data_IF_468356885211
#
_entry.id   IF_468356885211
#
_cell.length_a   1.000
_cell.length_b   1.000
_cell.length_c   1.000
_cell.angle_alpha   90.00
_cell.angle_beta   90.00
_cell.angle_gamma   90.00
#
_symmetry.space_group_name_H-M   'P 1'
#
loop_
_entity.id
_entity.type
_entity.pdbx_description
1 polymer ?
#
# COMPACT_ATOMS: atom_id res chain seq x y z
N UNK A 1 13.88 -34.38 25.28
CA UNK A 1 13.47 -34.76 26.61
C UNK A 1 11.69 -34.38 26.60
N UNK A 2 10.76 -35.19 26.44
CA UNK A 2 9.16 -35.18 25.95
C UNK A 2 8.72 -34.34 27.26
N UNK A 3 7.60 -34.01 26.96
CA UNK A 3 5.92 -34.07 28.27
C UNK A 3 5.52 -32.60 27.39
N UNK A 4 4.23 -32.71 26.39
CA UNK A 4 3.36 -34.05 26.27
C UNK A 4 1.81 -33.33 27.47
N UNK A 5 0.85 -32.68 26.47
CA UNK A 5 -0.42 -32.09 26.85
C UNK A 5 -1.22 -32.52 28.11
N UNK A 6 -2.29 -32.62 28.73
CA UNK A 6 -3.64 -32.81 28.53
C UNK A 6 -4.61 -31.83 27.76
N UNK A 7 -5.52 -32.80 27.09
CA UNK A 7 -7.01 -31.69 26.76
C UNK A 7 -7.66 -32.30 28.26
N UNK A 8 -8.97 -31.65 28.65
CA UNK A 8 -10.00 -32.41 29.52
C UNK A 8 -11.25 -31.69 28.51
N UNK A 9 -12.05 -32.34 28.27
CA UNK A 9 -13.40 -32.78 27.79
C UNK A 9 -14.62 -33.10 28.69
N UNK A 10 -15.29 -32.42 29.20
CA UNK A 10 -16.73 -32.73 29.59
C UNK A 10 -17.61 -31.71 29.84
N UNK A 11 -19.22 -31.90 28.76
CA UNK A 11 -19.70 -32.83 28.82
C UNK A 11 -21.45 -32.34 29.17
N UNK A 12 -22.36 -32.07 28.51
CA UNK A 12 -23.68 -31.90 28.39
C UNK A 12 -24.48 -32.93 29.40
N UNK A 13 -26.04 -33.07 29.37
CA UNK A 13 -27.21 -32.47 28.68
C UNK A 13 -28.10 -32.00 29.57
N UNK A 14 -29.19 -31.92 29.08
CA UNK A 14 -30.90 -31.85 29.11
C UNK A 14 -31.85 -31.29 30.21
N UNK A 15 -33.05 -30.46 30.18
CA UNK A 15 -34.04 -31.02 29.07
C UNK A 15 -35.52 -29.99 29.70
N UNK A 16 -35.99 -30.18 28.28
CA UNK A 16 -37.89 -30.30 28.49
C UNK A 16 -38.39 -29.26 29.14
N UNK A 17 -39.60 -28.50 28.83
CA UNK A 17 -40.65 -28.78 28.07
C UNK A 17 -41.83 -28.06 28.68
N UNK A 18 -42.57 -28.21 27.93
CA UNK A 18 -44.24 -28.17 27.92
C UNK A 18 -44.93 -26.80 28.11
N UNK A 19 -46.00 -25.85 27.29
CA UNK A 19 -46.69 -26.38 27.28
C UNK A 19 -48.31 -25.47 26.39
N UNK A 20 -48.57 -25.44 25.55
CA UNK A 20 -49.80 -25.06 24.89
C UNK A 20 -51.30 -24.77 26.45
N UNK A 21 -52.07 -24.36 25.87
CA UNK A 21 -52.71 -23.43 24.48
C UNK A 21 -54.04 -22.25 25.14
N UNK A 22 -54.25 -21.64 24.02
CA UNK A 22 -56.05 -21.10 24.13
C UNK A 22 -56.15 -19.82 23.91
N UNK A 23 -56.49 -19.36 22.70
CA UNK A 23 -57.86 -18.97 22.62
C UNK A 23 -58.31 -17.64 22.61
N UNK A 24 -58.73 -16.54 21.49
CA UNK A 24 -59.79 -16.42 20.87
C UNK A 24 -59.58 -15.04 20.60
N UNK A 25 -60.05 -13.82 19.90
CA UNK A 25 -61.02 -14.01 18.97
C UNK A 25 -61.46 -12.98 18.10
N UNK A 26 -61.45 -12.74 16.91
CA UNK A 26 -61.96 -11.80 15.56
C UNK A 26 -62.35 -10.36 16.09
N UNK A 27 -61.11 -9.53 15.03
CA UNK A 27 -62.15 -8.19 14.80
C UNK A 27 -61.19 -7.96 13.23
N UNK A 28 -62.77 -7.28 12.97
CA UNK A 28 -62.92 -7.00 11.16
C UNK A 28 -61.44 -5.39 10.72
N UNK A 29 -61.27 -5.97 9.70
CA UNK A 29 -61.05 -5.02 8.64
C UNK A 29 -60.66 -3.26 8.92
N UNK A 30 -59.51 -3.03 8.50
CA UNK A 30 -59.58 -1.54 7.87
C UNK A 30 -58.24 -1.56 6.86
N UNK A 31 -58.99 -1.51 5.35
CA UNK A 31 -57.61 -0.97 4.52
C UNK A 31 -57.20 0.52 4.26
N UNK A 32 -56.32 0.59 4.74
CA UNK A 32 -55.26 2.19 4.69
C UNK A 32 -53.91 1.47 3.35
N UNK A 33 -54.03 1.69 1.75
CA UNK A 33 -53.11 1.91 1.07
C UNK A 33 -51.97 2.97 1.17
N UNK A 34 -50.81 2.49 1.89
CA UNK A 34 -49.84 3.66 1.80
C UNK A 34 -48.96 3.30 0.34
N UNK A 35 -48.31 4.30 0.20
CA UNK A 35 -47.67 4.21 -0.90
C UNK A 35 -46.14 3.83 -0.32
N UNK A 36 -45.84 2.57 -1.39
CA UNK A 36 -44.90 1.77 -1.87
C UNK A 36 -43.82 2.17 -1.84
N UNK A 37 -42.84 2.90 -1.09
CA UNK A 37 -41.90 3.56 -1.37
C UNK A 37 -40.51 2.45 -1.61
N UNK A 38 -40.62 1.90 -2.67
CA UNK A 38 -39.31 1.26 -2.87
C UNK A 38 -38.05 2.46 -2.29
N UNK A 39 -37.40 2.23 -1.34
CA UNK A 39 -36.29 2.37 -0.85
C UNK A 39 -34.94 1.54 -1.86
N UNK A 40 -34.60 1.81 -2.65
CA UNK A 40 -33.46 1.25 -3.31
C UNK A 40 -32.08 1.59 -2.26
N UNK A 41 -31.79 0.51 -1.92
CA UNK A 41 -31.05 -0.33 -0.82
C UNK A 41 -29.54 0.61 -1.76
N UNK A 42 -28.43 1.95 -1.35
CA UNK A 42 -27.68 1.51 -2.20
C UNK A 42 -27.01 0.88 -2.98
N UNK A 43 -26.71 0.65 -3.93
CA UNK A 43 -25.64 0.09 -4.51
C UNK A 43 -24.52 -0.24 -3.63
N UNK A 44 -23.68 -1.04 -3.16
CA UNK A 44 -22.47 -1.57 -2.69
C UNK A 44 -21.78 -1.03 -3.89
N UNK A 45 -21.53 0.19 -4.39
CA UNK A 45 -20.13 0.58 -5.72
C UNK A 45 -19.10 0.16 -3.86
N UNK A 46 -18.16 -0.60 -4.92
CA UNK A 46 -16.98 -1.15 -4.45
C UNK A 46 -16.17 0.33 -4.65
N UNK A 47 -15.57 0.15 -2.99
CA UNK A 47 -15.09 1.33 -2.53
C UNK A 47 -13.66 1.27 -3.57
N UNK A 48 -13.19 2.04 -3.97
CA UNK A 48 -11.59 2.49 -4.50
C UNK A 48 -10.93 3.29 -4.23
N UNK A 49 -9.85 3.28 -4.10
CA UNK A 49 -8.68 4.69 -3.75
C UNK A 49 -9.39 5.61 -4.39
N UNK A 50 -9.68 6.51 -3.76
CA UNK A 50 -9.86 7.61 -4.36
C UNK A 50 -8.74 8.38 -4.98
N UNK A 51 -7.07 8.11 -4.47
CA UNK A 51 -5.92 8.91 -5.32
C UNK A 51 -5.18 7.62 -4.88
N UNK A 52 -4.22 7.47 -5.97
CA UNK A 52 -3.00 6.79 -5.61
C UNK A 52 -1.74 7.76 -5.78
N UNK A 53 -0.51 7.75 -4.73
CA UNK A 53 0.35 7.73 -5.24
C UNK A 53 1.68 7.15 -5.26
N UNK A 54 2.74 7.25 -6.20
CA UNK A 54 4.08 5.75 -6.43
C UNK A 54 4.87 6.82 -5.86
N UNK A 55 6.52 6.06 -4.49
CA UNK A 55 7.26 7.08 -4.66
C UNK A 55 8.72 6.40 -4.44
N UNK A 56 10.02 6.48 -4.73
CA UNK A 56 10.54 5.68 -4.56
C UNK A 56 11.05 5.86 -2.61
N UNK A 57 12.24 5.24 -2.50
CA UNK A 57 12.58 4.81 -1.47
C UNK A 57 14.18 5.49 -0.96
N UNK A 58 14.61 5.91 -1.65
CA UNK A 58 16.08 6.14 -1.18
C UNK A 58 16.38 6.47 -0.22
N UNK A 59 16.95 6.31 1.07
CA UNK A 59 17.26 6.72 2.14
C UNK A 59 17.45 8.47 2.06
N UNK A 60 18.51 8.77 1.17
CA UNK A 60 18.38 9.97 0.42
C UNK A 60 17.64 11.16 0.52
N UNK A 61 16.49 10.99 0.61
CA UNK A 61 15.52 11.78 0.41
C UNK A 61 15.20 12.51 1.42
N UNK A 62 15.36 11.95 3.18
CA UNK A 62 15.38 12.42 4.14
C UNK A 62 17.07 13.44 3.73
N UNK A 63 16.84 14.84 3.82
CA UNK A 63 17.66 16.07 3.96
C UNK A 63 18.99 15.56 4.95
N UNK A 64 18.61 15.17 6.12
CA UNK A 64 20.19 14.76 7.29
C UNK A 64 20.46 13.82 6.50
N UNK A 65 20.20 13.03 5.36
CA UNK A 65 20.93 11.66 5.39
C UNK A 65 21.53 12.07 3.63
N UNK A 66 21.19 13.37 3.11
CA UNK A 66 21.56 13.75 1.94
C UNK A 66 22.72 14.67 1.90
N UNK A 67 23.72 14.53 2.94
CA UNK A 67 24.61 15.37 2.73
C UNK A 67 25.82 15.07 1.68
N UNK A 68 26.01 15.93 1.08
CA UNK A 68 26.64 16.75 -0.07
C UNK A 68 26.05 16.18 -1.67
N UNK A 69 24.92 15.80 -1.29
CA UNK A 69 23.40 15.18 -2.96
C UNK A 69 22.74 15.85 -2.37
N UNK A 70 22.18 17.30 -1.57
CA UNK A 70 21.14 17.85 -1.74
C UNK A 70 20.58 18.31 -3.11
N UNK A 71 21.91 18.92 -3.97
CA UNK A 71 21.34 19.32 -5.53
C UNK A 71 20.75 18.37 -6.01
N UNK A 72 21.38 17.14 -6.15
CA UNK A 72 20.64 15.92 -7.17
C UNK A 72 19.73 15.55 -6.71
N UNK A 73 19.49 15.50 -5.02
CA UNK A 73 17.78 15.00 -4.52
C UNK A 73 16.98 16.08 -4.71
N UNK A 74 17.10 17.26 -4.78
CA UNK A 74 16.24 18.05 -4.43
C UNK A 74 14.82 18.03 -5.89
N UNK A 75 15.28 17.75 -6.63
CA UNK A 75 13.81 17.82 -7.71
C UNK A 75 13.36 16.37 -7.09
N UNK A 76 13.43 14.92 -6.89
CA UNK A 76 12.95 14.40 -7.01
C UNK A 76 12.39 14.79 -5.13
N UNK A 77 12.96 15.16 -4.37
CA UNK A 77 12.29 15.79 -3.26
C UNK A 77 11.74 16.55 -3.11
N UNK A 78 11.61 17.24 -3.82
CA UNK A 78 10.46 18.37 -4.55
C UNK A 78 8.51 17.62 -5.48
N UNK A 79 9.01 16.53 -6.01
CA UNK A 79 8.39 16.04 -6.83
C UNK A 79 7.61 14.68 -5.51
N UNK A 80 8.21 14.23 -4.61
CA UNK A 80 7.71 13.51 -3.67
C UNK A 80 6.58 14.01 -2.32
N UNK A 81 6.97 15.49 -2.40
CA UNK A 81 6.30 16.25 -1.41
C UNK A 81 5.28 16.64 -1.84
N UNK A 82 4.99 17.03 -3.49
CA UNK A 82 4.17 17.18 -3.98
C UNK A 82 3.08 16.45 -4.48
N UNK A 83 3.52 15.03 -4.57
CA UNK A 83 2.53 13.68 -4.68
C UNK A 83 1.94 13.67 -3.44
N UNK A 84 2.61 13.49 -1.70
CA UNK A 84 2.35 13.31 -0.58
C UNK A 84 1.40 14.26 -0.25
N UNK A 85 1.45 15.76 -0.81
CA UNK A 85 0.47 16.78 -0.81
C UNK A 85 -0.94 16.56 -1.55
N UNK A 86 -0.78 16.23 -2.67
CA UNK A 86 -1.87 15.86 -3.17
C UNK A 86 -2.90 14.61 -2.39
N UNK A 87 -1.88 13.25 -2.15
CA UNK A 87 -2.72 12.32 -1.27
C UNK A 87 -3.38 12.98 0.02
N UNK A 88 -2.99 13.75 0.50
CA UNK A 88 -3.33 14.79 1.60
C UNK A 88 -4.74 15.65 1.82
N UNK A 89 -4.27 16.35 0.48
CA UNK A 89 -5.67 17.21 0.19
C UNK A 89 -6.96 16.13 -0.56
N UNK A 90 -6.99 15.09 -0.78
CA UNK A 90 -8.21 14.28 -0.40
C UNK A 90 -8.20 13.98 0.81
N UNK A 91 -7.28 12.97 1.53
CA UNK A 91 -7.45 11.89 2.81
C UNK A 91 -6.22 12.23 3.51
N UNK A 92 -6.61 12.22 5.29
CA UNK A 92 -4.97 11.76 5.91
C UNK A 92 -5.12 10.18 5.91
N UNK A 93 -5.67 9.61 5.51
CA UNK A 93 -6.28 8.06 5.95
C UNK A 93 -5.35 7.60 4.79
N UNK A 94 -4.44 6.58 5.08
CA UNK A 94 -3.61 6.19 3.69
C UNK A 94 -3.37 4.67 4.17
N UNK A 95 -3.33 3.77 3.02
CA UNK A 95 -2.40 2.08 3.17
C UNK A 95 -1.68 3.13 2.36
N UNK A 96 -0.34 2.06 2.45
CA UNK A 96 1.05 2.34 2.23
C UNK A 96 1.68 0.78 1.60
N UNK A 97 1.79 0.25 0.30
CA UNK A 97 1.99 -0.92 -0.12
C UNK A 97 3.65 -0.57 -0.51
N UNK A 98 4.49 -1.58 0.20
CA UNK A 98 5.80 -1.36 0.09
C UNK A 98 6.72 -3.15 0.11
N UNK A 99 7.19 -3.03 -0.73
CA UNK A 99 8.10 -4.83 -0.36
C UNK A 99 9.76 -5.06 0.73
N UNK A 100 8.98 -5.92 1.54
CA UNK A 100 9.87 -6.45 2.32
C UNK A 100 10.60 -7.59 2.57
N UNK A 101 12.15 -7.76 2.30
CA UNK A 101 12.33 -8.88 2.36
C UNK A 101 11.60 -10.34 3.47
N UNK A 102 11.32 -10.14 4.69
CA UNK A 102 10.52 -10.36 5.77
C UNK A 102 9.38 -10.83 4.94
N UNK A 103 8.95 -10.61 3.78
CA UNK A 103 7.55 -11.22 2.83
C UNK A 103 6.28 -10.50 3.67
N UNK A 104 5.12 -11.00 3.24
CA UNK A 104 3.55 -10.30 3.46
C UNK A 104 3.50 -9.88 4.88
N UNK A 105 3.38 -9.02 5.24
CA UNK A 105 2.77 -8.51 6.40
C UNK A 105 1.97 -6.84 6.64
N UNK A 106 1.05 -7.22 7.90
CA UNK A 106 0.40 -6.11 7.90
C UNK A 106 0.98 -4.93 9.04
N UNK A 107 1.08 -3.94 8.79
CA UNK A 107 1.67 -2.68 10.16
C UNK A 107 0.76 -1.87 10.50
N UNK A 108 0.20 -1.95 11.34
CA UNK A 108 -0.42 -0.85 12.08
C UNK A 108 -0.16 0.17 12.49
N UNK A 109 -0.95 1.51 12.47
CA UNK A 109 -0.90 2.85 12.24
C UNK A 109 0.20 3.26 13.64
N UNK A 110 0.00 2.67 14.39
CA UNK A 110 0.81 2.49 16.00
C UNK A 110 2.27 2.58 15.65
N UNK A 111 2.70 1.73 14.73
CA UNK A 111 4.17 2.07 14.53
C UNK A 111 4.68 2.98 14.28
N UNK A 112 5.82 3.09 14.71
CA UNK A 112 6.85 4.33 14.60
C UNK A 112 8.57 4.01 14.23
N UNK A 113 9.60 4.27 13.43
CA UNK A 113 10.84 3.83 13.39
C UNK A 113 11.71 4.74 13.57
N UNK A 114 12.93 4.77 12.86
CA UNK A 114 13.84 5.43 12.61
C UNK A 114 15.04 5.52 11.69
N UNK A 115 15.80 6.44 10.96
CA UNK A 115 16.50 6.72 10.33
C UNK A 115 17.89 6.14 10.64
N UNK A 116 17.77 5.98 12.36
CA UNK A 116 19.41 5.63 13.04
C UNK A 116 19.94 4.79 12.38
N UNK A 117 19.42 3.42 11.61
CA UNK A 117 20.36 2.55 10.90
C UNK A 117 20.84 2.81 9.84
N UNK A 118 20.36 4.31 8.88
CA UNK A 118 20.95 4.52 8.15
C UNK A 118 21.81 5.69 8.02
N UNK A 119 21.90 5.90 9.51
CA UNK A 119 22.96 7.44 9.92
C UNK A 119 22.33 8.81 10.22
N UNK A 120 21.20 8.98 10.44
CA UNK A 120 20.38 10.09 10.77
C UNK A 120 19.26 9.64 12.38
N UNK A 121 19.47 10.27 13.39
CA UNK A 121 18.42 10.17 13.82
C UNK A 121 16.94 11.05 14.04
N UNK A 122 16.28 10.69 12.71
CA UNK A 122 15.32 11.27 12.85
C UNK A 122 14.52 9.93 12.64
N UNK A 123 13.02 10.02 13.58
CA UNK A 123 12.19 9.39 14.09
C UNK A 123 10.53 9.86 13.29
N UNK A 124 10.05 8.49 12.75
CA UNK A 124 8.76 8.66 12.43
C UNK A 124 7.78 7.98 12.79
N UNK A 125 6.92 7.74 12.45
CA UNK A 125 5.56 7.56 12.86
C UNK A 125 4.58 7.12 11.58
N UNK A 126 3.74 5.68 11.77
CA UNK A 126 2.86 6.34 10.91
C UNK A 126 1.23 6.33 11.11
N UNK A 127 1.28 6.99 12.48
CA UNK A 127 0.22 7.85 12.91
C UNK A 127 0.95 8.81 13.83
N UNK A 128 0.43 10.26 13.73
CA UNK A 128 1.01 11.35 14.32
C UNK A 128 0.80 11.58 16.08
N UNK A 129 -0.27 11.05 16.21
CA UNK A 129 -0.59 10.43 17.78
C UNK A 129 0.12 9.61 18.24
N UNK A 130 1.05 8.39 17.72
CA UNK A 130 1.48 7.27 18.25
C UNK A 130 2.56 7.75 19.19
N UNK A 131 2.51 7.06 20.23
CA UNK A 131 3.80 7.09 21.53
C UNK A 131 4.01 5.69 21.64
N UNK A 132 3.80 4.45 20.51
CA UNK A 132 4.52 3.28 20.56
C UNK A 132 6.07 3.54 20.93
N UNK A 133 6.92 2.45 21.39
CA UNK A 133 8.07 2.59 21.30
C UNK A 133 8.66 2.64 19.89
N UNK A 134 10.41 3.30 19.70
CA UNK A 134 10.26 3.11 18.25
C UNK A 134 11.15 1.84 17.71
N UNK A 135 10.46 1.38 16.94
CA UNK A 135 11.07 0.15 16.37
C UNK A 135 12.05 0.44 15.26
N UNK A 136 13.22 -0.17 16.00
CA UNK A 136 14.75 0.20 14.78
C UNK A 136 14.90 -0.31 13.56
N UNK A 137 13.59 -2.02 13.19
CA UNK A 137 13.56 -2.50 12.42
C UNK A 137 12.46 -2.38 11.69
N UNK A 138 11.94 -1.12 11.56
CA UNK A 138 10.42 -0.92 10.35
C UNK A 138 11.28 -0.47 9.74
N UNK A 139 10.19 -1.77 8.48
CA UNK A 139 11.23 -1.24 7.09
C UNK A 139 11.13 -0.21 6.57
N UNK A 140 12.11 -0.32 5.04
CA UNK A 140 12.18 1.34 4.73
C UNK A 140 11.19 1.76 4.08
N UNK A 141 10.45 1.02 3.53
CA UNK A 141 9.43 1.93 2.53
C UNK A 141 8.11 2.30 3.65
N UNK A 142 8.34 2.14 4.83
CA UNK A 142 7.13 2.56 5.59
C UNK A 142 8.19 3.72 6.53
N UNK A 143 9.26 3.09 6.50
CA UNK A 143 10.02 4.67 6.90
C UNK A 143 9.95 5.82 5.86
N UNK A 144 9.92 5.41 4.58
CA UNK A 144 9.87 6.84 3.84
C UNK A 144 8.40 7.12 3.55
N UNK A 145 7.69 6.04 3.93
CA UNK A 145 6.33 7.16 3.70
C UNK A 145 5.74 8.04 5.12
N UNK A 146 6.43 7.47 5.81
CA UNK A 146 5.56 8.27 6.93
C UNK A 146 6.85 9.22 7.38
N UNK A 147 7.67 9.63 6.52
CA UNK A 147 8.69 10.75 6.45
C UNK A 147 7.99 11.60 5.52
N UNK A 148 7.99 11.02 4.46
CA UNK A 148 6.92 11.87 3.42
C UNK A 148 5.37 12.30 3.38
N UNK A 149 4.94 11.54 4.10
CA UNK A 149 3.28 11.98 4.43
C UNK A 149 3.40 12.41 6.12
N UNK A 150 4.09 12.80 6.82
CA UNK A 150 4.13 13.55 7.78
C UNK A 150 2.86 13.98 8.56
N UNK A 151 2.43 13.71 8.98
CA UNK A 151 0.78 14.08 9.70
C UNK A 151 -0.76 13.47 9.23
N UNK A 152 0.03 11.78 8.44
CA UNK A 152 -0.78 11.26 7.54
C UNK A 152 -1.17 9.66 8.34
N UNK A 153 -2.06 9.43 8.87
CA UNK A 153 -2.73 7.93 9.62
C UNK A 153 -2.76 7.10 8.65
N UNK A 154 -1.66 5.87 9.00
CA UNK A 154 -1.16 5.25 7.71
C UNK A 154 -0.96 3.55 8.27
N UNK A 155 -1.89 2.72 7.71
CA UNK A 155 -1.13 1.32 7.32
C UNK A 155 -0.06 0.57 6.63
N UNK A 156 0.39 -0.12 6.73
CA UNK A 156 1.44 -0.62 6.02
C UNK A 156 1.13 -2.04 5.10
N UNK A 157 1.25 -2.33 4.31
CA UNK A 157 0.95 -3.63 3.80
C UNK A 157 1.93 -4.21 2.76
N UNK A 158 2.95 -4.92 3.59
CA UNK A 158 4.18 -5.75 2.78
C UNK A 158 4.31 -6.91 1.81
N UNK A 159 4.97 -6.35 0.97
CA UNK A 159 4.90 -8.23 -0.13
C UNK A 159 6.47 -8.18 -0.25
N UNK A 160 6.66 -9.31 -0.88
CA UNK A 160 7.70 -10.09 -0.56
C UNK A 160 8.53 -9.57 -1.91
N UNK A 161 9.75 -8.71 -2.34
CA UNK A 161 10.30 -8.54 -3.51
C UNK A 161 10.17 -9.38 -4.89
N UNK A 162 10.54 -10.04 -4.38
CA UNK A 162 10.32 -11.59 -5.34
C UNK A 162 8.74 -12.30 -5.15
N UNK A 163 7.47 -11.98 -4.38
CA UNK A 163 5.90 -12.13 -4.47
C UNK A 163 5.98 -12.46 -5.99
N UNK A 164 5.38 -13.51 -6.20
CA UNK A 164 4.81 -13.84 -7.37
C UNK A 164 3.36 -13.14 -8.08
N UNK A 165 3.14 -12.91 -9.29
CA UNK A 165 2.19 -11.80 -9.59
C UNK A 165 0.57 -12.24 -9.20
N UNK A 166 0.35 -13.70 -8.63
CA UNK A 166 -1.09 -13.79 -8.22
C UNK A 166 -0.96 -13.30 -6.68
N UNK A 167 0.22 -13.60 -5.97
CA UNK A 167 0.29 -12.58 -4.69
C UNK A 167 -0.25 -11.54 -4.47
N UNK A 168 0.89 -10.54 -6.00
CA UNK A 168 0.44 -9.52 -5.40
C UNK A 168 -1.10 -8.71 -6.11
N UNK A 169 -1.61 -9.85 -7.12
CA UNK A 169 -2.74 -9.60 -7.56
C UNK A 169 -3.69 -9.99 -6.34
N UNK A 170 -3.60 -10.98 -5.34
CA UNK A 170 -4.59 -11.11 -4.32
C UNK A 170 -4.74 -10.39 -3.31
N UNK A 171 -3.05 -9.27 -3.29
CA UNK A 171 -3.41 -8.44 -1.89
C UNK A 171 -3.89 -7.23 -2.62
N UNK A 172 -3.37 -6.48 -3.69
CA UNK A 172 -4.23 -5.78 -4.12
C UNK A 172 -5.52 -5.81 -5.20
N UNK A 173 -5.99 -6.77 -4.93
CA UNK A 173 -7.95 -7.21 -5.15
C UNK A 173 -8.06 -6.85 -3.66
N UNK A 174 -7.63 -7.18 -2.29
CA UNK A 174 -8.11 -7.15 -1.48
C UNK A 174 -8.24 -5.34 -0.22
N UNK A 175 -7.29 -4.70 -1.75
CA UNK A 175 -7.24 -3.59 -1.48
C UNK A 175 -8.28 -2.80 -2.00
N UNK A 176 -8.47 -3.27 -3.35
CA UNK A 176 -9.66 -2.22 -4.34
C UNK A 176 -10.72 -1.82 -3.44
N UNK A 177 -11.45 -2.34 -2.17
CA UNK A 177 -12.41 -1.54 -1.86
C UNK A 177 -12.25 -0.68 -0.80
N UNK A 178 -11.23 -0.37 -0.06
CA UNK A 178 -10.40 0.87 0.30
C UNK A 178 -10.78 1.90 0.10
N UNK A 179 -11.28 2.70 1.26
CA UNK A 179 -11.78 4.39 1.08
C UNK A 179 -10.52 5.47 1.69
N UNK A 180 -9.73 4.61 1.28
CA UNK A 180 -8.42 5.52 1.77
C UNK A 180 -7.29 5.73 0.15
N UNK A 181 -6.60 6.63 0.70
CA UNK A 181 -5.38 6.43 -0.47
C UNK A 181 -4.18 5.71 -0.35
N UNK A 182 -4.28 5.59 -1.20
CA UNK A 182 -3.23 4.58 -1.57
C UNK A 182 -1.28 4.83 -2.42
N UNK A 183 -0.32 4.85 -1.25
CA UNK A 183 0.98 5.32 -1.85
C UNK A 183 0.95 3.88 -1.56
N UNK A 184 2.02 3.87 -2.66
CA UNK A 184 2.79 3.14 -3.46
C UNK A 184 4.76 3.40 -3.28
N UNK A 185 5.21 2.27 -2.38
CA UNK A 185 6.60 2.76 -2.04
C UNK A 185 7.32 1.79 -2.60
N UNK A 186 8.54 1.94 -3.96
CA UNK A 186 9.55 0.78 -4.21
C UNK A 186 10.38 1.40 -5.37
N UNK A 187 11.51 1.12 -6.04
CA UNK A 187 12.52 1.93 -6.66
C UNK A 187 12.15 0.75 -8.24
N UNK A 188 12.92 1.44 -8.70
CA UNK A 188 13.04 1.07 -9.95
C UNK A 188 14.13 -0.17 -10.18
N UNK A 189 15.08 -0.10 -11.72
CA UNK A 189 16.16 -0.78 -11.77
C UNK A 189 17.58 -0.24 -10.60
N UNK A 190 18.10 -1.43 -9.93
CA UNK A 190 19.39 -0.10 -9.44
C UNK A 190 20.39 -0.71 -10.09
N UNK A 191 20.61 -0.56 -11.81
CA UNK A 191 21.44 -1.04 -12.00
C UNK A 191 21.93 -0.83 -13.45
N UNK A 192 21.74 0.98 -13.47
CA UNK A 192 21.79 1.63 -14.44
C UNK A 192 23.38 2.61 -14.87
N UNK A 193 23.79 2.10 -14.01
CA UNK A 193 25.53 2.05 -14.27
C UNK A 193 26.68 1.21 -13.52
N UNK A 194 27.79 1.48 -14.35
CA UNK A 194 28.67 0.92 -13.38
C UNK A 194 29.18 0.79 -11.75
N UNK A 195 28.78 2.13 -11.53
CA UNK A 195 28.54 2.28 -9.71
C UNK A 195 27.09 1.87 -9.47
N UNK A 196 26.40 1.54 -9.85
CA UNK A 196 25.04 1.12 -9.60
C UNK A 196 25.34 0.37 -8.55
N UNK A 197 24.52 0.25 -6.92
CA UNK A 197 24.27 -0.98 -6.53
C UNK A 197 24.75 -2.42 -6.77
N UNK A 198 23.68 -2.85 -8.18
CA UNK A 198 23.92 -3.94 -9.02
C UNK A 198 24.62 -4.14 -10.41
N UNK A 199 25.49 -3.36 -10.29
CA UNK A 199 26.77 -3.30 -11.16
C UNK A 199 25.45 -2.36 -12.91
N UNK A 200 26.13 -2.42 -13.62
CA UNK A 200 25.44 -1.48 -14.97
C UNK A 200 25.29 -2.92 -15.55
N UNK A 201 23.38 -3.21 -15.83
CA UNK A 201 22.52 -3.78 -17.15
C UNK A 201 22.36 -2.64 -17.92
N UNK A 202 22.14 -2.99 -19.42
CA UNK A 202 21.47 -2.06 -20.51
C UNK A 202 20.13 -2.33 -20.51
N UNK A 203 19.64 -3.54 -19.67
CA UNK A 203 18.37 -3.22 -19.69
C UNK A 203 17.36 -2.94 -19.09
N UNK A 204 18.24 -2.08 -17.88
CA UNK A 204 17.69 -0.88 -16.96
C UNK A 204 17.03 -0.01 -17.45
N UNK A 205 17.45 0.76 -18.62
CA UNK A 205 17.01 1.75 -19.25
C UNK A 205 15.61 1.96 -19.65
N UNK A 206 15.14 -0.21 -20.52
CA UNK A 206 14.36 0.18 -21.59
C UNK A 206 13.01 -0.24 -20.08
N UNK A 207 13.63 -1.16 -19.18
CA UNK A 207 12.90 -1.85 -17.80
C UNK A 207 12.23 -0.22 -17.05
N UNK A 208 12.58 0.29 -16.74
CA UNK A 208 12.31 1.51 -15.91
C UNK A 208 11.40 2.49 -17.16
N UNK A 209 11.86 2.64 -18.20
CA UNK A 209 10.89 3.60 -19.26
C UNK A 209 9.63 3.17 -19.37
N UNK A 210 9.73 1.46 -19.23
CA UNK A 210 8.36 0.77 -19.60
C UNK A 210 7.74 1.11 -17.77
N UNK A 211 8.12 1.49 -17.39
CA UNK A 211 7.31 1.70 -15.92
C UNK A 211 7.22 3.00 -15.58
N UNK A 212 8.04 3.88 -15.83
CA UNK A 212 7.68 5.66 -16.34
C UNK A 212 6.61 5.91 -16.72
N UNK A 213 6.99 4.70 -18.16
CA UNK A 213 5.74 5.46 -19.19
C UNK A 213 3.93 4.23 -18.59
N UNK A 214 4.00 3.31 -18.20
CA UNK A 214 3.19 2.87 -17.58
C UNK A 214 1.98 4.01 -16.33
N UNK A 215 3.32 4.30 -15.25
CA UNK A 215 3.12 4.96 -14.32
C UNK A 215 2.55 6.96 -15.01
N UNK A 216 2.54 7.35 -15.96
CA UNK A 216 2.45 8.24 -16.90
C UNK A 216 1.15 8.42 -17.29
N UNK A 217 0.71 7.19 -18.23
CA UNK A 217 -0.13 6.73 -18.93
C UNK A 217 -1.36 6.11 -17.94
N UNK A 218 -0.94 5.92 -16.43
CA UNK A 218 -2.07 4.95 -15.63
C UNK A 218 -2.39 3.90 -15.90
N UNK A 219 -1.73 2.87 -16.52
CA UNK A 219 -1.76 1.81 -17.61
C UNK A 219 -2.08 0.55 -16.38
N UNK A 220 -2.82 0.13 -16.03
CA UNK A 220 -2.62 -1.22 -15.05
C UNK A 220 -2.10 -2.42 -15.21
N UNK A 221 -2.88 -2.48 -16.62
CA UNK A 221 -2.44 -3.74 -17.14
C UNK A 221 -0.79 -3.96 -17.80
N UNK A 222 -0.10 -2.91 -17.75
CA UNK A 222 1.44 -2.35 -18.33
C UNK A 222 2.10 -3.21 -17.28
N UNK A 223 1.83 -2.36 -15.32
CA UNK A 223 2.28 -2.85 -14.72
C UNK A 223 1.93 -4.26 -14.27
N UNK A 224 1.21 -4.78 -14.39
CA UNK A 224 0.93 -5.99 -14.07
C UNK A 224 1.61 -7.08 -15.00
N UNK A 225 1.81 -6.72 -16.09
CA UNK A 225 2.86 -7.66 -16.96
C UNK A 225 4.24 -7.08 -16.77
N UNK A 226 5.00 -6.25 -15.95
CA UNK A 226 6.34 -6.71 -15.75
C UNK A 226 6.87 -7.62 -15.24
N UNK A 227 8.24 -8.18 -15.91
CA UNK A 227 8.70 -9.79 -15.98
C UNK A 227 9.42 -9.71 -14.13
N UNK A 228 8.82 -10.70 -13.54
CA UNK A 228 9.53 -10.66 -12.00
C UNK A 228 11.25 -11.38 -12.19
N UNK A 229 11.32 -12.04 -13.05
CA UNK A 229 12.85 -12.45 -13.61
C UNK A 229 13.77 -11.17 -13.36
N UNK A 230 13.07 -10.71 -14.60
CA UNK A 230 14.13 -9.56 -15.45
C UNK A 230 14.21 -8.31 -13.61
N UNK A 231 12.97 -8.37 -13.37
CA UNK A 231 13.34 -7.12 -12.23
C UNK A 231 14.29 -7.22 -11.27
N UNK A 232 13.94 -8.96 -10.75
CA UNK A 232 15.07 -9.26 -9.68
C UNK A 232 16.55 -9.37 -10.60
N UNK A 233 16.70 -9.68 -11.46
CA UNK A 233 18.02 -9.43 -11.94
C UNK A 233 18.28 -7.94 -11.93
N UNK A 234 17.49 -7.08 -12.81
CA UNK A 234 17.92 -5.77 -12.28
C UNK A 234 17.59 -5.00 -11.18
N UNK A 235 17.31 -5.66 -9.62
CA UNK A 235 17.23 -5.10 -8.57
C UNK A 235 16.09 -4.11 -8.67
N UNK A 236 14.95 -4.25 -9.05
CA UNK A 236 13.43 -3.76 -9.51
C UNK A 236 12.87 -3.77 -7.94
N UNK A 237 13.02 -3.08 -6.73
CA UNK A 237 12.20 -3.87 -5.85
C UNK A 237 11.15 -3.01 -5.27
N UNK A 238 10.92 -2.38 -6.40
CA UNK A 238 9.40 -1.62 -7.09
C UNK A 238 8.37 -2.79 -7.58
N UNK A 239 8.98 -3.47 -8.16
CA UNK A 239 7.85 -4.71 -8.76
C UNK A 239 7.02 -5.17 -7.99
N UNK A 240 7.23 -5.32 -7.08
CA UNK A 240 5.66 -6.28 -6.28
C UNK A 240 4.80 -5.23 -6.24
N UNK A 241 5.04 -3.93 -5.22
CA UNK A 241 4.39 -3.18 -4.87
C UNK A 241 3.83 -2.43 -6.14
N UNK A 242 4.22 -2.44 -7.42
CA UNK A 242 3.57 -1.70 -8.76
C UNK A 242 2.37 -2.78 -8.93
N UNK A 243 2.43 -4.10 -8.96
CA UNK A 243 1.66 -5.12 -9.65
C UNK A 243 0.63 -4.98 -8.81
N UNK A 244 0.75 -5.03 -7.16
CA UNK A 244 -0.08 -5.21 -5.94
C UNK A 244 -0.69 -3.48 -6.59
N UNK A 245 -0.75 -2.26 -6.94
CA UNK A 245 -1.23 -1.38 -7.38
C UNK A 245 -1.91 -1.62 -8.63
N UNK A 246 -1.38 -2.41 -9.42
CA UNK A 246 -2.16 -3.05 -10.51
C UNK A 246 -3.37 -3.44 -10.56
N UNK A 247 -3.21 -4.52 -9.45
CA UNK A 247 -4.28 -5.35 -8.96
C UNK A 247 -5.54 -4.31 -8.27
N UNK A 248 -5.23 -3.22 -7.36
CA UNK A 248 -5.58 -2.40 -7.08
C UNK A 248 -6.56 -1.68 -7.57
N UNK A 249 -6.05 -0.95 -8.96
CA UNK A 249 -6.39 -0.39 -9.43
C UNK A 249 -7.23 -0.60 -11.25
N UNK A 250 -7.36 -2.01 -11.11
CA UNK A 250 -7.79 -3.00 -12.46
C UNK A 250 -9.03 -1.89 -12.60
N UNK A 251 -10.29 -1.90 -11.67
CA UNK A 251 -11.52 -1.82 -11.66
C UNK A 251 -12.14 -0.43 -12.67
N UNK A 252 -11.17 0.70 -12.73
CA UNK A 252 -11.43 2.12 -12.63
C UNK A 252 -10.21 2.41 -13.91
N UNK A 253 -10.69 3.90 -14.71
CA UNK A 253 -10.55 4.30 -15.17
C UNK A 253 -9.86 5.88 -14.67
N UNK A 254 -8.20 5.69 -14.89
CA UNK A 254 -7.67 7.19 -13.88
C UNK A 254 -6.85 7.33 -15.02
N UNK A 255 -6.21 8.74 -14.41
CA UNK A 255 -5.64 10.08 -14.84
C UNK A 255 -4.23 9.36 -14.21
N UNK A 256 -3.08 9.34 -14.82
CA UNK A 256 -1.74 9.63 -14.16
C UNK A 256 -0.59 10.65 -14.99
N UNK A 257 -0.35 11.21 -13.88
CA UNK A 257 0.89 12.27 -14.14
C UNK A 257 2.27 11.97 -13.50
N UNK A 258 3.07 11.36 -14.15
CA UNK A 258 4.14 11.41 -13.66
C UNK A 258 5.11 13.00 -13.16
N UNK A 259 4.87 12.74 -12.08
CA UNK A 259 6.54 14.25 -11.61
C UNK A 259 7.74 13.90 -11.50
N UNK A 260 8.51 12.75 -11.29
CA UNK A 260 9.26 12.52 -11.59
C UNK A 260 9.93 11.22 -12.22
N UNK A 261 10.92 11.07 -13.17
CA UNK A 261 11.84 10.01 -13.69
C UNK A 261 12.81 10.04 -14.06
N UNK A 262 13.93 9.26 -13.46
CA UNK A 262 15.21 9.51 -13.40
C UNK A 262 16.26 8.51 -12.72
N UNK A 263 17.58 7.89 -12.71
CA UNK A 263 18.40 7.65 -12.18
C UNK A 263 19.67 8.58 -11.71
N UNK A 264 19.96 9.24 -10.84
CA UNK A 264 20.98 10.01 -10.19
C UNK A 264 21.71 9.07 -9.89
N UNK A 265 21.51 8.34 -8.91
CA UNK A 265 23.05 7.59 -8.37
C UNK A 265 22.75 6.13 -8.85
N UNK A 266 21.84 6.01 -9.97
CA UNK A 266 22.13 4.23 -11.00
C UNK A 266 21.25 3.51 -10.43
N UNK A 267 19.86 4.14 -9.76
CA UNK A 267 19.14 3.66 -9.39
C UNK A 267 17.90 4.22 -9.84
N UNK A 268 16.98 3.66 -10.55
CA UNK A 268 15.34 4.06 -11.41
C UNK A 268 14.68 4.72 -9.69
N UNK A 269 14.39 5.90 -10.23
CA UNK A 269 13.61 6.25 -9.41
C UNK A 269 11.95 7.63 -10.35
N UNK A 270 11.46 6.78 -9.68
CA UNK A 270 9.73 7.24 -10.60
C UNK A 270 9.10 7.75 -8.58
N UNK A 271 8.34 8.92 -9.17
CA UNK A 271 7.10 9.80 -8.74
C UNK A 271 6.24 9.79 -9.52
N UNK A 272 4.67 9.22 -9.35
CA UNK A 272 3.59 9.34 -9.98
C UNK A 272 2.04 9.85 -9.16
N UNK A 273 1.39 10.55 -9.79
CA UNK A 273 0.32 10.75 -8.62
C UNK A 273 -1.24 10.23 -9.66
N UNK A 274 -1.70 9.03 -9.25
CA UNK A 274 -3.50 8.56 -10.20
C UNK A 274 -4.36 9.01 -9.37
N UNK A 275 -5.23 9.99 -10.25
CA UNK A 275 -6.62 10.60 -9.72
C UNK A 275 -7.66 9.80 -10.97
N UNK A 276 -8.59 9.69 -10.08
CA UNK A 276 -10.33 9.53 -11.03
C UNK A 276 -10.51 10.29 -12.18
#
# INVERSE_FOLDING_TARGET
MHAACPVVLTGGPNDSNSSRPVTGTAGAAETASGPSGSASAPALGCAVPPIVAVLPQPPLLVPELATGAEAETAELRAACREAAARLFAVTDEWVVVGADPGGRATVGPGARGSFTGFGADVVVALDPASTAPVDPDLPLPLLIAAWAGAGARMRGELVAPDASPAECAELGAALAGEDRALLVVGDGAATHTEKAPGHLDERAGPFDAAVAAALRDADPAALAALDPGLATELWAVGRAPWQVLAAAAADRTWRGELLYSGAPFGVGYHVAVWTP
#
